data_IF_106071132635
#
_entry.id   IF_106071132635
#
_cell.length_a   1.000
_cell.length_b   1.000
_cell.length_c   1.000
_cell.angle_alpha   90.00
_cell.angle_beta   90.00
_cell.angle_gamma   90.00
#
_symmetry.space_group_name_H-M   'P 1'
#
loop_
_entity.id
_entity.type
_entity.pdbx_description
1 polymer ?
#
# COMPACT_ATOMS: atom_id res chain seq x y z
N UNK A 1 20.75 7.90 4.46
CA UNK A 1 20.52 6.33 4.67
C UNK A 1 19.23 5.94 3.84
N UNK A 2 19.39 5.27 2.78
CA UNK A 2 17.84 4.73 2.35
C UNK A 2 17.15 3.69 2.94
N UNK A 3 16.01 4.09 4.17
CA UNK A 3 15.04 2.94 4.36
C UNK A 3 14.85 2.17 3.57
N UNK A 4 15.15 1.01 2.81
CA UNK A 4 14.90 -0.20 2.31
C UNK A 4 14.26 -1.15 2.84
N UNK A 5 12.79 -0.66 2.89
CA UNK A 5 11.70 -1.29 3.41
C UNK A 5 11.65 -2.84 2.95
N UNK A 6 12.29 -3.84 3.55
CA UNK A 6 12.22 -5.37 3.26
C UNK A 6 10.70 -5.34 3.23
N UNK A 7 9.98 -6.14 2.39
CA UNK A 7 8.50 -6.23 2.45
C UNK A 7 8.54 -8.01 3.00
N UNK A 8 7.93 -8.44 4.13
CA UNK A 8 7.90 -9.39 4.25
C UNK A 8 7.19 -10.49 3.99
N UNK A 9 6.97 -11.09 2.44
CA UNK A 9 5.88 -11.61 1.64
C UNK A 9 6.13 -13.19 1.66
N UNK A 10 6.36 -13.81 3.08
CA UNK A 10 6.36 -15.27 2.97
C UNK A 10 5.31 -16.04 3.20
N UNK A 11 5.02 -17.20 2.55
CA UNK A 11 3.97 -17.97 2.90
C UNK A 11 4.42 -19.38 3.23
N UNK A 12 4.09 -19.82 4.67
CA UNK A 12 4.44 -21.43 4.64
C UNK A 12 3.59 -22.09 3.71
N UNK A 13 3.57 -23.42 2.94
CA UNK A 13 2.78 -24.41 2.47
C UNK A 13 2.28 -25.28 3.25
N UNK A 14 1.53 -25.29 3.56
CA UNK A 14 0.87 -26.75 4.42
C UNK A 14 -0.02 -27.35 3.76
N UNK A 15 -0.34 -28.74 3.17
CA UNK A 15 -1.16 -29.40 2.55
C UNK A 15 -1.64 -29.35 1.81
N UNK A 16 -1.65 -27.73 1.19
CA UNK A 16 -2.90 -27.13 -0.03
C UNK A 16 -1.73 -25.97 -0.50
N UNK A 17 -1.25 -26.22 -1.51
CA UNK A 17 -0.24 -25.39 -2.96
C UNK A 17 -1.64 -24.35 -2.87
N UNK A 18 -2.68 -24.57 -3.67
CA UNK A 18 -3.36 -23.14 -3.86
C UNK A 18 -3.70 -22.48 -3.34
N UNK A 19 -3.91 -22.82 -1.78
CA UNK A 19 -4.60 -22.01 -0.79
C UNK A 19 -3.22 -21.12 -0.35
N UNK A 20 -1.78 -21.43 -0.20
CA UNK A 20 -1.03 -20.73 0.08
C UNK A 20 -0.50 -19.48 -1.21
N UNK A 21 -0.73 -19.94 -2.70
CA UNK A 21 -0.43 -18.90 -3.46
C UNK A 21 -1.65 -18.05 -3.29
N UNK A 22 -2.98 -18.10 -2.97
CA UNK A 22 -4.13 -17.30 -2.67
C UNK A 22 -3.98 -16.40 -1.68
N UNK A 23 -2.93 -16.77 -0.38
CA UNK A 23 -2.70 -16.17 0.71
C UNK A 23 -1.60 -15.00 0.39
N UNK A 24 0.02 -15.77 -0.67
CA UNK A 24 0.51 -15.13 -0.82
C UNK A 24 0.15 -13.87 -1.80
N UNK A 25 -0.43 -13.68 -2.88
CA UNK A 25 -1.28 -12.84 -3.17
C UNK A 25 -1.78 -11.75 -2.71
N UNK A 26 -2.52 -12.06 -1.49
CA UNK A 26 -3.44 -11.30 -0.34
C UNK A 26 -2.21 -10.63 -0.03
N UNK A 27 -1.20 -11.42 0.80
CA UNK A 27 0.09 -10.65 1.25
C UNK A 27 0.99 -9.48 0.72
N UNK A 28 1.32 -9.99 -0.97
CA UNK A 28 1.85 -8.79 -1.73
C UNK A 28 0.66 -7.29 -2.10
N UNK A 29 -0.43 -8.02 -2.12
CA UNK A 29 -1.35 -6.52 -2.45
C UNK A 29 -1.40 -5.61 -0.65
N UNK A 30 -1.36 -6.80 0.30
CA UNK A 30 -1.62 -6.38 1.57
C UNK A 30 -0.10 -5.14 1.72
N UNK A 31 0.54 -5.49 1.52
CA UNK A 31 2.11 -5.03 1.74
C UNK A 31 2.37 -3.55 0.65
N UNK A 32 1.45 -4.08 -0.41
CA UNK A 32 1.57 -2.94 -1.43
C UNK A 32 2.45 -2.75 -2.39
N UNK A 33 3.55 -3.74 -2.41
CA UNK A 33 4.98 -3.72 -3.18
C UNK A 33 4.68 -3.40 -4.44
N UNK A 34 3.59 -3.51 -5.14
CA UNK A 34 3.15 -3.00 -6.79
C UNK A 34 2.99 -1.78 -6.67
N UNK A 35 2.41 -1.33 -5.71
CA UNK A 35 1.97 0.21 -5.50
C UNK A 35 3.23 1.00 -5.15
N UNK A 36 4.26 0.65 -4.54
CA UNK A 36 5.25 1.33 -4.55
C UNK A 36 6.41 1.30 -5.52
N UNK A 37 6.63 0.09 -6.18
CA UNK A 37 7.14 0.13 -7.46
C UNK A 37 6.15 0.97 -8.33
N UNK A 38 5.05 0.96 -8.50
CA UNK A 38 4.52 2.25 -9.94
C UNK A 38 5.04 3.52 -9.55
N UNK A 39 5.12 4.39 -7.96
CA UNK A 39 5.61 5.50 -7.32
C UNK A 39 7.14 5.57 -7.60
N UNK A 40 7.76 4.89 -7.54
CA UNK A 40 9.01 4.55 -7.77
C UNK A 40 9.63 4.20 -9.06
N UNK A 41 8.78 3.95 -10.31
CA UNK A 41 9.59 4.30 -11.46
C UNK A 41 9.85 5.30 -12.34
N UNK A 42 9.24 6.34 -11.88
CA UNK A 42 9.58 8.02 -12.26
C UNK A 42 9.73 8.85 -10.84
N UNK A 43 10.87 9.90 -11.08
CA UNK A 43 11.11 11.00 -10.31
C UNK A 43 10.16 12.03 -10.08
N UNK A 44 9.86 12.32 -8.75
CA UNK A 44 8.57 12.73 -8.19
C UNK A 44 9.11 13.98 -7.43
N UNK A 45 8.97 15.06 -7.75
CA UNK A 45 9.76 16.39 -7.16
C UNK A 45 9.44 16.00 -5.61
N UNK A 46 9.92 16.85 -4.83
CA UNK A 46 9.69 16.68 -2.87
C UNK A 46 8.15 17.32 -2.82
N UNK A 47 8.10 18.14 -3.66
CA UNK A 47 6.81 19.27 -3.08
C UNK A 47 5.63 18.35 -3.73
N UNK A 48 5.80 18.01 -5.27
CA UNK A 48 4.83 17.65 -5.61
C UNK A 48 4.28 16.01 -4.80
N UNK A 49 5.40 15.70 -4.68
CA UNK A 49 4.79 14.08 -3.41
C UNK A 49 4.40 14.60 -1.99
N UNK A 50 4.82 15.90 -1.91
CA UNK A 50 4.31 16.68 -0.22
C UNK A 50 2.64 16.90 -0.95
N UNK A 51 2.61 17.57 -1.63
CA UNK A 51 0.92 18.15 -1.84
C UNK A 51 0.20 16.68 -2.47
N UNK A 52 0.32 15.43 -3.02
CA UNK A 52 -0.35 14.78 -3.47
C UNK A 52 -0.68 13.87 -2.35
N UNK A 53 0.46 14.23 -0.87
CA UNK A 53 0.22 13.02 0.39
C UNK A 53 -0.63 14.14 0.92
N UNK A 54 -0.85 15.57 0.93
CA UNK A 54 -1.62 16.67 1.79
C UNK A 54 -3.12 16.25 1.21
N UNK A 55 -3.58 16.17 -0.01
CA UNK A 55 -4.71 15.76 -0.78
C UNK A 55 -4.94 14.73 -0.37
N UNK A 56 -4.70 13.25 -0.82
CA UNK A 56 -5.37 12.30 0.42
C UNK A 56 -5.54 11.89 1.32
N UNK A 57 -4.79 12.25 2.25
CA UNK A 57 -4.87 12.93 3.60
C UNK A 57 -6.42 13.60 3.86
N UNK A 58 -6.42 14.81 3.21
CA UNK A 58 -7.72 15.21 2.85
C UNK A 58 -8.79 14.32 2.72
N UNK A 59 -8.91 13.97 1.59
CA UNK A 59 -9.90 12.95 1.02
C UNK A 59 -9.94 11.59 2.27
N UNK A 60 -8.99 11.33 2.30
CA UNK A 60 -8.97 9.86 3.49
C UNK A 60 -10.36 10.52 4.54
N UNK A 61 -9.91 11.98 4.97
CA UNK A 61 -10.81 12.34 6.30
C UNK A 61 -12.14 12.47 6.18
N UNK A 62 -12.56 13.01 4.60
CA UNK A 62 -13.37 13.53 4.30
C UNK A 62 -14.55 12.38 4.38
N UNK A 63 -13.83 11.01 3.31
CA UNK A 63 -14.67 9.41 3.47
C UNK A 63 -14.60 9.01 4.59
N UNK A 64 -14.03 9.22 5.80
CA UNK A 64 -14.24 8.82 7.11
C UNK A 64 -15.48 9.59 7.60
N UNK A 65 -15.30 10.40 7.74
CA UNK A 65 -16.52 11.96 8.50
C UNK A 65 -17.99 10.99 7.56
N UNK A 66 -17.64 11.02 6.30
CA UNK A 66 -18.96 10.58 5.40
C UNK A 66 -19.39 9.47 6.08
N UNK A 67 -18.60 8.43 6.10
CA UNK A 67 -18.95 7.08 7.01
C UNK A 67 -19.34 6.97 8.47
N UNK A 68 -18.94 7.73 9.03
CA UNK A 68 -19.39 7.98 10.40
C UNK A 68 -20.59 8.87 10.66
N UNK A 69 -21.52 9.81 9.44
CA UNK A 69 -22.61 10.41 9.09
C UNK A 69 -22.28 11.50 10.09
N UNK A 70 -20.89 12.07 9.97
CA UNK A 70 -20.67 13.11 11.28
C UNK A 70 -20.76 14.32 9.80
N UNK A 71 -21.33 14.32 8.86
CA UNK A 71 -21.25 14.79 7.33
C UNK A 71 -23.06 14.50 7.12
#
# INVERSE_FOLDING_TARGET
MANTKRANIEVNVNNSVERALRQLKKKIEREGVVRDMKRSVYFESPTQKRRKRLVRAIKQNLMRLASQKLL
#
